data_IF_042056971935
#
_entry.id   IF_042056971935
#
_cell.length_a   1.000
_cell.length_b   1.000
_cell.length_c   1.000
_cell.angle_alpha   90.00
_cell.angle_beta   90.00
_cell.angle_gamma   90.00
#
_symmetry.space_group_name_H-M   'P 1'
#
loop_
_entity.id
_entity.type
_entity.pdbx_description
1 polymer ?
#
# COMPACT_ATOMS: atom_id res chain seq x y z
N UNK A 1 28.92 -18.77 -27.43
CA UNK A 1 29.86 -17.56 -28.17
C UNK A 1 29.30 -17.05 -29.25
N UNK A 2 29.78 -15.84 -29.84
CA UNK A 2 29.60 -15.18 -30.73
C UNK A 2 30.90 -14.67 -31.08
N UNK A 3 32.06 -14.94 -31.94
CA UNK A 3 33.09 -14.94 -32.27
C UNK A 3 34.64 -14.97 -31.49
N UNK A 4 33.88 -16.05 -30.22
CA UNK A 4 34.78 -16.47 -29.65
C UNK A 4 34.97 -15.17 -27.77
N UNK A 5 33.95 -14.74 -28.12
CA UNK A 5 33.54 -13.58 -27.04
C UNK A 5 32.47 -13.85 -26.78
N UNK A 6 31.53 -13.61 -25.25
CA UNK A 6 30.23 -13.52 -24.77
C UNK A 6 29.94 -13.13 -25.27
N UNK A 7 28.54 -13.26 -25.47
CA UNK A 7 27.59 -12.35 -26.37
C UNK A 7 26.70 -11.45 -25.15
N UNK A 8 27.16 -11.82 -23.78
CA UNK A 8 26.80 -11.16 -22.64
C UNK A 8 27.88 -10.12 -21.90
N UNK A 9 28.90 -10.51 -22.72
CA UNK A 9 30.35 -9.82 -22.60
C UNK A 9 30.69 -10.14 -20.57
N UNK A 10 30.67 -10.81 -20.69
CA UNK A 10 31.10 -12.25 -19.80
C UNK A 10 32.78 -12.58 -19.54
N UNK A 11 33.88 -12.21 -18.82
CA UNK A 11 33.45 -11.67 -17.42
C UNK A 11 33.33 -10.31 -17.89
N UNK A 12 32.81 -9.65 -16.51
CA UNK A 12 32.40 -8.41 -16.55
C UNK A 12 33.88 -7.68 -15.90
N UNK A 13 34.14 -6.27 -17.12
CA UNK A 13 35.41 -5.56 -15.98
C UNK A 13 35.55 -5.84 -14.77
N UNK A 14 36.63 -5.06 -13.32
CA UNK A 14 35.94 -5.14 -12.33
C UNK A 14 36.01 -3.13 -11.93
N UNK A 15 35.08 -3.20 -11.17
CA UNK A 15 34.67 -1.83 -10.54
C UNK A 15 34.77 -1.48 -9.20
N UNK A 16 35.82 -0.34 -9.22
CA UNK A 16 35.58 -0.19 -7.69
C UNK A 16 34.61 1.10 -6.98
N UNK A 17 33.59 0.98 -7.58
CA UNK A 17 32.64 1.80 -7.16
C UNK A 17 31.11 1.63 -7.98
N UNK A 18 29.81 1.83 -7.96
CA UNK A 18 28.48 1.98 -8.70
C UNK A 18 28.93 3.43 -9.56
N UNK A 19 28.40 3.51 -11.08
CA UNK A 19 28.30 4.62 -11.61
C UNK A 19 27.32 3.93 -12.94
N UNK A 20 26.77 5.24 -13.08
CA UNK A 20 26.30 5.20 -14.56
C UNK A 20 27.08 5.25 -15.61
N UNK A 21 26.44 4.39 -16.54
CA UNK A 21 26.96 3.96 -18.10
C UNK A 21 26.25 5.16 -19.01
N UNK A 22 27.26 5.68 -20.09
CA UNK A 22 26.72 5.82 -21.29
C UNK A 22 25.60 5.58 -21.59
N UNK A 23 24.73 4.44 -21.64
CA UNK A 23 23.84 3.95 -22.55
C UNK A 23 23.30 3.17 -21.39
N UNK A 24 23.10 4.05 -20.51
CA UNK A 24 21.93 4.37 -19.12
C UNK A 24 22.18 3.71 -18.63
N UNK A 25 22.49 2.03 -18.26
CA UNK A 25 22.56 1.09 -17.44
C UNK A 25 23.51 1.17 -16.30
N UNK A 26 23.71 0.97 -15.09
CA UNK A 26 24.66 1.13 -14.59
C UNK A 26 25.65 -0.20 -14.17
N UNK A 27 26.76 0.10 -14.20
CA UNK A 27 28.27 -0.59 -13.85
C UNK A 27 28.16 -0.37 -12.33
N UNK A 28 27.78 -1.76 -11.56
CA UNK A 28 28.21 -2.15 -10.77
C UNK A 28 29.31 -2.51 -10.30
N UNK A 29 29.59 -1.88 -8.84
CA UNK A 29 31.04 -2.44 -8.05
C UNK A 29 31.25 -3.54 -8.06
N UNK A 30 32.64 -4.02 -8.62
CA UNK A 30 33.05 -5.28 -8.64
C UNK A 30 34.25 -5.67 -8.42
N UNK A 31 34.24 -5.68 -6.92
CA UNK A 31 35.46 -5.58 -6.17
C UNK A 31 36.69 -6.92 -6.92
N UNK A 32 37.75 -6.81 -7.00
CA UNK A 32 39.12 -7.92 -7.31
C UNK A 32 39.08 -8.72 -5.87
N UNK A 33 38.84 -9.53 -5.73
CA UNK A 33 39.13 -10.23 -4.69
C UNK A 33 39.55 -11.83 -4.76
N UNK A 34 39.91 -11.78 -6.07
CA UNK A 34 40.51 -13.04 -6.23
C UNK A 34 39.69 -14.27 -6.46
N UNK A 35 37.99 -14.21 -6.49
CA UNK A 35 37.08 -15.56 -6.21
C UNK A 35 36.67 -15.70 -7.24
N UNK A 36 36.50 -17.21 -8.04
CA UNK A 36 35.81 -17.42 -9.60
C UNK A 36 35.09 -18.18 -8.82
N UNK A 37 34.11 -18.57 -10.03
CA UNK A 37 32.99 -19.59 -9.98
C UNK A 37 32.96 -20.43 -11.32
N UNK A 38 33.38 -21.09 -12.49
CA UNK A 38 33.27 -22.19 -13.29
C UNK A 38 32.04 -22.21 -13.48
N UNK A 39 31.20 -21.42 -14.03
CA UNK A 39 29.13 -21.89 -14.70
C UNK A 39 29.53 -22.54 -16.00
N UNK A 40 29.43 -23.56 -16.73
CA UNK A 40 29.10 -23.79 -17.94
C UNK A 40 30.14 -22.89 -18.51
N UNK A 41 31.56 -23.58 -18.44
CA UNK A 41 32.23 -23.37 -19.25
C UNK A 41 33.26 -21.61 -19.13
N UNK A 42 32.10 -20.86 -18.10
CA UNK A 42 32.35 -19.66 -18.15
C UNK A 42 32.65 -19.40 -16.94
N UNK A 43 33.52 -18.33 -16.69
CA UNK A 43 34.18 -18.27 -15.16
C UNK A 43 33.75 -16.86 -15.18
N UNK A 44 32.85 -16.77 -13.55
CA UNK A 44 32.24 -15.80 -13.08
C UNK A 44 32.44 -15.48 -12.07
N UNK A 45 32.40 -14.33 -11.67
CA UNK A 45 32.90 -13.85 -10.21
C UNK A 45 31.51 -13.54 -9.57
N UNK A 46 30.77 -13.88 -8.33
CA UNK A 46 29.62 -13.61 -7.73
C UNK A 46 29.78 -12.42 -7.09
N UNK A 47 28.60 -11.72 -7.67
CA UNK A 47 28.04 -10.08 -6.75
C UNK A 47 27.68 -10.52 -5.50
N UNK A 48 28.02 -10.37 -4.12
CA UNK A 48 27.63 -11.18 -3.09
C UNK A 48 26.99 -9.91 -2.45
N UNK A 49 25.60 -10.14 -2.08
CA UNK A 49 24.80 -9.58 -0.55
C UNK A 49 24.81 -10.64 -0.13
N UNK A 50 25.95 -11.16 0.99
CA UNK A 50 26.26 -12.21 1.86
C UNK A 50 25.07 -12.54 2.75
N UNK A 51 24.04 -12.03 3.07
CA UNK A 51 22.66 -11.61 4.32
C UNK A 51 21.86 -12.19 3.58
N UNK A 52 21.48 -11.80 2.03
CA UNK A 52 20.28 -12.07 1.80
C UNK A 52 20.08 -13.46 0.66
N UNK A 53 21.48 -13.45 0.54
CA UNK A 53 21.79 -14.69 0.01
C UNK A 53 21.56 -16.13 0.75
N UNK A 54 22.17 -15.60 1.83
CA UNK A 54 21.83 -17.03 3.14
C UNK A 54 20.59 -17.01 3.67
N UNK A 55 19.90 -15.81 3.63
CA UNK A 55 18.59 -15.97 3.88
C UNK A 55 17.05 -17.21 3.18
N UNK A 56 17.64 -16.86 1.94
CA UNK A 56 16.86 -16.94 1.34
C UNK A 56 17.51 -18.33 0.10
N UNK A 57 18.54 -18.78 0.39
CA UNK A 57 19.23 -20.18 0.08
C UNK A 57 19.13 -19.54 -1.51
N UNK A 58 19.32 -18.66 -2.20
CA UNK A 58 19.18 -19.09 -3.22
C UNK A 58 20.12 -17.24 -3.99
N UNK A 59 20.63 -17.41 -5.17
CA UNK A 59 21.37 -15.85 -5.96
C UNK A 59 20.45 -14.64 -5.55
N UNK A 60 20.98 -13.89 -5.30
CA UNK A 60 19.82 -12.35 -5.16
C UNK A 60 20.68 -11.19 -5.67
N UNK A 61 20.10 -11.27 -7.02
CA UNK A 61 20.50 -9.50 -7.05
C UNK A 61 20.13 -8.03 -6.70
N UNK A 62 20.92 -7.32 -5.89
CA UNK A 62 20.52 -6.14 -5.53
C UNK A 62 20.80 -4.90 -6.14
N UNK A 63 20.04 -4.39 -6.87
CA UNK A 63 20.13 -3.39 -7.21
C UNK A 63 20.04 -1.64 -6.90
N UNK A 64 20.65 -0.63 -6.79
CA UNK A 64 19.93 0.50 -6.28
C UNK A 64 19.65 1.82 -7.80
N UNK A 65 18.34 1.58 -7.59
CA UNK A 65 17.79 2.76 -8.79
C UNK A 65 17.61 4.16 -8.41
N UNK A 66 18.76 5.28 -8.73
CA UNK A 66 18.79 6.48 -8.27
C UNK A 66 18.12 7.53 -9.64
N UNK A 67 18.12 6.38 -11.15
CA UNK A 67 18.15 6.77 -12.33
C UNK A 67 16.72 6.80 -12.69
N UNK A 68 16.40 7.62 -13.58
CA UNK A 68 14.90 7.42 -14.71
C UNK A 68 15.22 6.11 -15.74
N UNK A 69 16.69 5.72 -15.92
CA UNK A 69 16.76 4.66 -17.00
C UNK A 69 16.72 3.40 -15.80
N UNK A 70 17.57 3.57 -14.62
CA UNK A 70 17.21 2.41 -13.58
C UNK A 70 15.53 2.31 -13.56
N UNK A 71 14.46 2.90 -13.21
CA UNK A 71 13.45 3.27 -13.24
C UNK A 71 12.32 2.55 -14.54
N UNK A 72 12.95 3.04 -15.18
CA UNK A 72 12.51 2.23 -17.07
C UNK A 72 12.45 1.13 -17.07
N UNK A 73 14.18 0.76 -16.47
CA UNK A 73 14.16 -0.70 -16.37
C UNK A 73 13.61 -1.54 -15.54
N UNK A 74 13.53 -1.51 -14.48
CA UNK A 74 12.69 -2.12 -13.30
C UNK A 74 11.10 -2.39 -14.06
N UNK A 75 10.80 -1.33 -14.23
CA UNK A 75 9.11 -1.35 -15.49
C UNK A 75 9.18 -2.21 -16.38
N UNK A 76 10.46 -1.93 -17.09
CA UNK A 76 10.32 -3.03 -18.22
C UNK A 76 10.35 -4.62 -17.62
N UNK A 77 10.64 -4.93 -16.74
CA UNK A 77 10.39 -6.77 -16.49
C UNK A 77 9.86 -6.45 -15.59
N UNK A 78 9.09 -5.56 -14.39
CA UNK A 78 7.84 -6.06 -14.75
C UNK A 78 6.58 -5.88 -15.41
N UNK A 79 6.64 -5.40 -16.36
CA UNK A 79 5.82 -5.22 -17.61
C UNK A 79 6.38 -6.42 -18.45
N UNK A 80 7.37 -7.32 -18.68
CA UNK A 80 7.66 -8.04 -19.68
C UNK A 80 7.28 -8.98 -20.04
N UNK A 81 6.32 -9.19 -19.54
CA UNK A 81 5.35 -10.07 -18.94
C UNK A 81 6.19 -11.51 -18.66
N UNK A 82 5.57 -12.66 -17.94
CA UNK A 82 5.74 -13.78 -17.43
C UNK A 82 6.58 -14.60 -18.61
N UNK A 83 7.39 -15.65 -18.61
CA UNK A 83 7.84 -16.99 -19.04
C UNK A 83 6.77 -17.50 -19.42
N UNK A 84 6.23 -17.75 -20.83
CA UNK A 84 4.99 -18.97 -20.97
C UNK A 84 5.75 -19.69 -21.82
N UNK A 85 5.54 -20.89 -20.99
CA UNK A 85 6.20 -22.30 -21.67
C UNK A 85 4.95 -23.08 -21.82
N UNK A 86 4.48 -23.24 -23.27
CA UNK A 86 3.49 -24.49 -23.82
C UNK A 86 3.70 -25.60 -23.22
N UNK A 87 3.33 -26.45 -22.54
CA UNK A 87 2.63 -27.47 -22.18
C UNK A 87 1.79 -28.06 -22.96
N UNK A 88 2.20 -29.08 -24.03
CA UNK A 88 1.45 -30.06 -24.31
C UNK A 88 0.68 -31.23 -23.92
N UNK A 89 -0.64 -30.93 -23.37
CA UNK A 89 -1.12 -31.97 -22.89
C UNK A 89 -1.95 -33.16 -24.13
N UNK A 90 -1.52 -34.47 -24.12
CA UNK A 90 -2.06 -35.37 -25.23
C UNK A 90 -3.46 -35.59 -24.68
N UNK A 91 -4.37 -34.97 -24.76
CA UNK A 91 -5.75 -35.26 -24.61
C UNK A 91 -6.56 -34.81 -26.46
N UNK A 92 -6.99 -35.19 -26.89
CA UNK A 92 -7.25 -35.70 -28.46
C UNK A 92 -9.08 -34.85 -28.03
N UNK A 93 -9.08 -33.55 -27.60
CA UNK A 93 -10.24 -32.72 -28.15
C UNK A 93 -9.92 -31.25 -27.14
N UNK A 94 -9.40 -30.29 -28.15
CA UNK A 94 -8.88 -29.35 -27.19
C UNK A 94 -9.51 -28.32 -28.03
N UNK A 95 -9.64 -27.83 -27.93
CA UNK A 95 -10.92 -25.87 -28.48
C UNK A 95 -9.13 -25.20 -28.02
N UNK A 96 -9.15 -25.28 -29.20
CA UNK A 96 -8.26 -24.42 -29.89
C UNK A 96 -8.38 -22.34 -29.69
N UNK A 97 -9.59 -22.24 -29.49
CA UNK A 97 -9.68 -20.87 -29.15
C UNK A 97 -9.85 -20.74 -27.45
N UNK A 98 -10.51 -21.52 -26.99
CA UNK A 98 -9.96 -21.48 -25.54
C UNK A 98 -8.90 -21.68 -25.45
N UNK A 99 -8.29 -22.85 -25.47
CA UNK A 99 -6.72 -22.90 -25.10
C UNK A 99 -6.05 -21.46 -25.43
N UNK A 100 -6.55 -20.79 -26.19
CA UNK A 100 -6.01 -19.33 -26.97
C UNK A 100 -6.05 -18.28 -25.86
N UNK A 101 -7.28 -18.58 -25.03
CA UNK A 101 -7.88 -17.44 -24.58
C UNK A 101 -7.55 -17.55 -22.86
N UNK A 102 -7.04 -18.84 -22.29
CA UNK A 102 -6.52 -19.41 -21.20
C UNK A 102 -5.13 -19.23 -20.91
N UNK A 103 -4.14 -19.03 -22.27
CA UNK A 103 -2.77 -19.11 -22.27
C UNK A 103 -2.69 -17.64 -21.86
N UNK A 104 -3.82 -16.65 -22.20
CA UNK A 104 -3.26 -15.42 -22.43
C UNK A 104 -3.69 -14.62 -20.74
N UNK A 105 -4.40 -15.23 -20.14
CA UNK A 105 -4.56 -14.79 -18.66
C UNK A 105 -4.61 -15.69 -17.57
N UNK A 106 -2.59 -15.61 -17.27
CA UNK A 106 -1.82 -15.87 -16.10
C UNK A 106 -1.39 -14.38 -15.98
N UNK A 107 -1.58 -13.73 -15.37
CA UNK A 107 -0.86 -12.84 -15.21
C UNK A 107 -1.01 -12.23 -13.07
N UNK A 108 -0.01 -12.30 -12.67
CA UNK A 108 0.42 -11.91 -11.37
C UNK A 108 0.14 -10.53 -11.21
N UNK A 109 -0.13 -9.25 -12.17
CA UNK A 109 -0.62 -8.37 -12.52
C UNK A 109 -2.14 -8.29 -12.05
N UNK A 110 -2.80 -9.41 -11.53
CA UNK A 110 -3.89 -9.37 -11.12
C UNK A 110 -3.89 -9.22 -9.42
N UNK A 111 -2.80 -8.75 -8.55
CA UNK A 111 -3.15 -8.84 -7.49
C UNK A 111 -3.42 -7.52 -7.41
N UNK A 112 -5.44 -7.56 -6.79
CA UNK A 112 -6.40 -7.02 -6.70
C UNK A 112 -5.98 -5.85 -5.87
N UNK A 113 -6.13 -4.84 -6.52
CA UNK A 113 -5.39 -3.85 -6.48
C UNK A 113 -5.89 -3.00 -5.03
N UNK A 114 -4.92 -3.27 -4.03
CA UNK A 114 -5.53 -2.80 -2.61
C UNK A 114 -5.54 -1.41 -2.78
N UNK A 115 -6.49 -1.05 -2.23
CA UNK A 115 -7.18 0.58 -2.16
C UNK A 115 -6.28 0.85 -0.23
N UNK A 116 -5.59 1.78 -0.39
CA UNK A 116 -5.24 2.14 0.74
C UNK A 116 -6.05 3.32 1.26
N UNK A 117 -6.76 3.56 2.41
CA UNK A 117 -7.85 4.76 2.99
C UNK A 117 -6.99 5.40 4.02
N UNK A 118 -6.50 6.51 3.67
CA UNK A 118 -5.74 7.08 4.99
C UNK A 118 -6.37 7.78 5.84
N UNK A 119 -6.70 7.26 7.27
CA UNK A 119 -7.88 7.21 8.25
C UNK A 119 -7.25 8.70 9.04
N UNK A 120 -7.40 10.25 8.90
CA UNK A 120 -7.03 10.96 10.21
C UNK A 120 -7.24 10.47 11.70
N UNK A 121 -6.56 10.98 12.51
CA UNK A 121 -6.74 10.58 14.09
C UNK A 121 -6.48 11.96 14.52
N UNK A 122 -7.28 12.84 15.08
CA UNK A 122 -7.18 14.10 16.00
C UNK A 122 -7.67 14.18 17.41
N UNK A 123 -7.39 14.72 18.22
CA UNK A 123 -7.89 14.98 19.50
C UNK A 123 -8.94 15.90 19.10
N UNK A 124 -10.27 15.94 20.17
CA UNK A 124 -11.55 17.36 20.03
C UNK A 124 -10.78 17.98 20.38
N UNK A 125 -11.51 19.31 19.24
CA UNK A 125 -11.06 20.51 18.79
C UNK A 125 -9.66 20.56 18.18
N UNK A 126 -9.18 19.95 17.87
CA UNK A 126 -7.28 19.56 17.47
C UNK A 126 -7.22 19.58 16.57
N UNK A 127 -8.53 19.63 15.24
CA UNK A 127 -8.24 19.42 13.93
C UNK A 127 -7.84 20.45 12.61
N UNK A 128 -7.48 20.45 11.76
CA UNK A 128 -7.21 21.30 10.77
C UNK A 128 -8.36 21.85 10.18
N UNK A 129 -8.81 22.99 9.98
CA UNK A 129 -9.66 23.43 9.06
C UNK A 129 -8.70 24.48 8.57
N UNK A 130 -9.09 24.20 7.28
CA UNK A 130 -9.15 25.38 5.86
C UNK A 130 -9.77 26.48 5.52
N UNK A 131 -9.41 27.62 5.67
CA UNK A 131 -10.41 28.77 5.17
C UNK A 131 -9.40 29.74 4.33
N UNK A 132 -10.42 30.55 3.55
CA UNK A 132 -9.92 31.94 2.87
C UNK A 132 -10.08 33.05 3.58
N UNK A 133 -9.63 34.08 3.10
CA UNK A 133 -9.41 35.42 4.17
C UNK A 133 -10.67 35.80 3.56
N UNK A 134 -11.65 35.77 2.94
CA UNK A 134 -13.10 36.43 3.21
C UNK A 134 -13.92 35.19 3.27
N UNK A 135 -13.88 33.83 3.59
CA UNK A 135 -15.32 32.80 4.34
C UNK A 135 -15.65 33.24 5.81
N UNK A 136 -16.71 32.98 5.91
CA UNK A 136 -17.33 33.62 7.21
C UNK A 136 -17.07 32.14 8.26
N UNK A 137 -16.47 33.05 9.65
CA UNK A 137 -15.83 31.97 10.33
C UNK A 137 -16.68 31.51 10.52
N UNK A 138 -18.31 31.64 11.14
CA UNK A 138 -19.43 30.73 11.71
C UNK A 138 -19.71 29.40 10.71
N UNK A 139 -19.55 30.02 9.42
CA UNK A 139 -19.86 28.52 8.33
C UNK A 139 -18.52 27.75 8.15
N UNK A 140 -16.95 28.65 8.40
CA UNK A 140 -15.89 27.44 8.29
C UNK A 140 -15.95 26.71 9.37
N UNK A 141 -16.45 27.13 10.41
CA UNK A 141 -16.98 25.53 11.78
C UNK A 141 -17.19 25.30 11.87
N UNK A 142 -18.73 25.29 11.24
CA UNK A 142 -19.91 24.44 11.20
C UNK A 142 -19.10 23.53 10.01
N UNK A 143 -18.23 23.79 8.85
CA UNK A 143 -18.09 22.69 7.78
C UNK A 143 -17.07 21.82 9.18
N UNK A 144 -16.04 22.64 9.61
CA UNK A 144 -15.11 22.35 10.14
C UNK A 144 -14.86 20.77 10.90
N UNK A 145 -15.78 21.08 11.60
CA UNK A 145 -16.56 20.00 12.71
C UNK A 145 -17.04 18.46 11.89
N UNK A 146 -16.99 18.66 10.31
CA UNK A 146 -17.44 17.55 9.88
C UNK A 146 -16.22 16.93 9.44
N UNK A 147 -14.75 16.12 10.09
CA UNK A 147 -13.94 15.70 9.62
C UNK A 147 -14.22 14.33 9.57
N UNK A 148 -13.49 13.32 9.05
CA UNK A 148 -13.56 11.74 8.75
C UNK A 148 -14.22 11.18 10.10
N UNK A 149 -13.00 11.52 11.51
CA UNK A 149 -13.45 10.84 12.53
C UNK A 149 -14.83 11.10 13.18
N UNK A 150 -15.20 12.52 12.85
CA UNK A 150 -16.33 12.86 13.39
C UNK A 150 -17.51 12.08 12.59
N UNK A 151 -17.25 12.09 11.63
CA UNK A 151 -18.39 11.60 10.44
C UNK A 151 -18.25 10.15 10.57
N UNK A 152 -17.57 9.74 11.59
CA UNK A 152 -17.45 7.92 12.23
C UNK A 152 -18.36 8.14 13.30
N UNK A 153 -18.51 9.06 14.14
CA UNK A 153 -19.53 9.15 15.10
C UNK A 153 -20.73 9.00 15.28
N UNK A 154 -21.15 9.73 14.08
CA UNK A 154 -22.66 10.20 13.34
C UNK A 154 -22.87 8.83 13.00
N UNK A 155 -22.02 8.04 12.02
CA UNK A 155 -22.38 6.95 11.02
C UNK A 155 -22.47 5.73 12.11
N UNK A 156 -22.15 5.66 13.26
CA UNK A 156 -22.16 4.82 14.60
C UNK A 156 -23.00 5.13 15.20
N UNK A 157 -23.68 6.23 15.54
CA UNK A 157 -25.16 6.68 15.78
C UNK A 157 -26.06 6.19 15.37
N UNK A 158 -25.97 6.12 13.90
CA UNK A 158 -27.00 6.14 13.35
C UNK A 158 -27.61 4.67 12.45
N UNK A 159 -26.07 4.00 12.33
CA UNK A 159 -26.28 2.69 11.85
C UNK A 159 -25.73 1.58 12.57
N UNK A 160 -26.66 0.71 13.51
CA UNK A 160 -26.17 -0.31 14.00
C UNK A 160 -25.31 -1.10 13.58
N UNK A 161 -25.20 -1.49 12.19
CA UNK A 161 -24.25 -2.68 11.68
C UNK A 161 -23.19 -2.39 11.72
N UNK A 162 -22.88 -0.68 11.25
CA UNK A 162 -21.70 -0.12 11.81
C UNK A 162 -21.01 0.13 12.98
N UNK A 163 -21.43 -0.26 14.20
CA UNK A 163 -21.09 -0.12 15.51
C UNK A 163 -20.47 -1.44 15.82
N UNK A 164 -20.52 -2.70 14.90
CA UNK A 164 -19.80 -3.99 15.13
C UNK A 164 -18.21 -3.76 14.59
N UNK A 165 -17.68 -2.58 14.04
CA UNK A 165 -16.88 -2.34 12.98
C UNK A 165 -15.83 -1.13 14.00
N UNK A 166 -14.66 -1.45 13.83
CA UNK A 166 -13.45 -0.64 14.53
C UNK A 166 -13.50 0.73 13.01
N UNK A 167 -12.30 1.72 13.30
CA UNK A 167 -12.26 2.78 12.64
C UNK A 167 -11.92 2.04 11.67
N UNK A 168 -10.49 1.16 11.56
CA UNK A 168 -9.95 0.30 10.34
C UNK A 168 -10.92 -0.11 9.17
N UNK A 169 -11.91 -1.00 10.05
CA UNK A 169 -12.75 -2.12 9.49
C UNK A 169 -13.93 -1.35 8.64
N UNK A 170 -14.18 0.16 8.74
CA UNK A 170 -15.27 1.06 8.39
C UNK A 170 -14.75 0.94 7.04
N UNK A 171 -13.33 0.91 6.76
CA UNK A 171 -12.80 1.68 5.30
C UNK A 171 -13.32 0.40 4.29
N UNK A 172 -13.60 -0.85 5.01
CA UNK A 172 -13.40 -1.73 4.11
C UNK A 172 -15.27 -2.14 3.33
N UNK A 173 -16.23 -1.20 4.26
CA UNK A 173 -17.39 -1.68 4.15
C UNK A 173 -18.39 -0.42 3.91
N UNK A 174 -17.68 0.61 3.80
CA UNK A 174 -18.08 2.03 3.81
C UNK A 174 -16.75 3.12 3.19
N UNK A 175 -16.95 3.77 1.65
CA UNK A 175 -16.45 4.81 1.50
C UNK A 175 -16.48 5.87 1.98
N UNK A 176 -15.51 7.20 2.22
CA UNK A 176 -15.46 8.26 2.26
C UNK A 176 -15.45 9.16 1.06
N UNK A 177 -17.29 9.90 0.86
CA UNK A 177 -17.30 10.86 -0.36
C UNK A 177 -18.53 11.66 -0.28
N UNK A 178 -18.73 12.33 -1.08
CA UNK A 178 -19.84 13.45 -0.97
C UNK A 178 -21.08 12.35 -1.26
N UNK A 179 -22.04 12.88 -0.95
CA UNK A 179 -23.27 11.88 -1.18
C UNK A 179 -23.48 12.49 -3.12
N UNK A 180 -23.69 11.46 -4.19
CA UNK A 180 -24.08 12.13 -5.38
C UNK A 180 -25.78 12.24 -5.76
N UNK A 181 -25.93 13.27 -6.54
CA UNK A 181 -27.23 13.43 -7.38
C UNK A 181 -27.82 11.81 -7.55
N UNK A 182 -27.10 11.14 -8.08
CA UNK A 182 -27.69 9.74 -8.22
C UNK A 182 -28.15 8.93 -6.78
N UNK A 183 -28.22 9.12 -5.75
CA UNK A 183 -28.31 7.98 -4.62
C UNK A 183 -29.77 8.66 -4.33
N UNK A 184 -30.35 7.99 -3.87
CA UNK A 184 -31.63 8.10 -3.46
C UNK A 184 -31.99 9.30 -2.45
N UNK A 185 -30.97 9.33 -1.77
CA UNK A 185 -30.82 9.99 -0.39
C UNK A 185 -29.49 11.08 -0.82
N UNK A 186 -29.76 12.49 -1.58
CA UNK A 186 -28.96 12.99 -2.04
C UNK A 186 -29.21 14.65 -1.47
N UNK A 187 -28.65 14.70 -0.47
CA UNK A 187 -29.16 16.12 0.49
C UNK A 187 -27.40 17.24 -0.26
N UNK A 188 -26.97 17.13 -1.10
CA UNK A 188 -25.96 18.19 -1.41
C UNK A 188 -24.48 18.49 -0.37
N UNK A 189 -25.09 17.97 0.94
CA UNK A 189 -23.56 17.62 2.45
C UNK A 189 -22.67 17.26 1.78
N UNK A 190 -21.43 17.60 2.85
CA UNK A 190 -20.60 17.36 3.34
C UNK A 190 -20.13 15.70 2.85
N UNK A 191 -19.00 15.42 2.68
CA UNK A 191 -18.21 14.06 2.82
C UNK A 191 -18.73 13.17 3.97
N UNK A 192 -19.71 12.16 3.47
CA UNK A 192 -20.01 10.95 4.78
C UNK A 192 -19.22 10.08 4.75
N UNK A 193 -19.51 8.72 5.75
CA UNK A 193 -19.30 7.47 5.01
C UNK A 193 -21.01 6.87 4.46
N UNK A 194 -20.46 6.18 3.06
CA UNK A 194 -21.61 5.56 2.47
C UNK A 194 -21.26 4.30 2.41
N UNK A 195 -22.58 3.10 2.18
CA UNK A 195 -22.01 1.67 2.22
C UNK A 195 -21.59 1.53 0.44
N UNK A 196 -20.60 0.67 0.89
CA UNK A 196 -20.16 -0.31 -0.56
C UNK A 196 -20.96 -0.91 -1.10
N UNK A 197 -21.33 -0.83 -2.13
CA UNK A 197 -22.59 -1.96 -3.15
C UNK A 197 -21.58 -2.89 -3.63
N UNK A 198 -20.49 -2.80 -4.34
CA UNK A 198 -19.22 -3.54 -4.63
C UNK A 198 -18.15 -3.90 -4.06
N UNK A 199 -18.33 -5.35 -2.94
CA UNK A 199 -16.67 -5.53 -1.67
C UNK A 199 -15.78 -6.25 -2.99
N UNK A 200 -15.47 -6.16 -4.07
CA UNK A 200 -15.03 -6.86 -4.64
C UNK A 200 -13.59 -6.36 -4.76
N UNK A 201 -13.34 -5.13 -4.37
CA UNK A 201 -11.92 -4.21 -3.85
C UNK A 201 -11.79 -4.78 -2.66
N UNK A 202 -10.50 -4.95 -2.33
CA UNK A 202 -9.63 -4.94 -0.98
C UNK A 202 -9.06 -3.38 -0.82
N UNK A 203 -9.86 -3.28 0.22
CA UNK A 203 -9.77 -1.89 0.95
C UNK A 203 -9.35 -2.14 2.42
N UNK A 204 -8.05 -1.64 2.65
CA UNK A 204 -7.38 -1.20 3.82
C UNK A 204 -7.38 0.01 4.69
N UNK A 205 -7.98 0.32 5.78
CA UNK A 205 -7.80 1.40 6.70
C UNK A 205 -6.79 1.90 7.09
N UNK A 206 -6.12 2.79 7.40
CA UNK A 206 -4.76 3.30 7.67
C UNK A 206 -4.72 4.24 8.35
N UNK A 207 -4.53 3.69 9.81
CA UNK A 207 -5.10 5.29 10.80
C UNK A 207 -3.43 5.96 10.62
N UNK A 208 -3.16 7.22 11.13
CA UNK A 208 -1.90 8.06 10.92
C UNK A 208 -1.38 8.02 11.82
N UNK A 209 0.04 8.38 11.71
CA UNK A 209 1.46 7.89 12.58
C UNK A 209 1.09 9.04 13.50
N UNK A 210 0.98 8.33 15.04
CA UNK A 210 0.60 9.45 16.45
C UNK A 210 2.48 8.81 17.11
N UNK A 211 2.49 10.03 17.31
CA UNK A 211 3.78 9.66 17.67
C UNK A 211 3.86 9.81 19.48
N UNK A 212 4.38 8.57 20.44
CA UNK A 212 4.17 8.38 21.57
C UNK A 212 4.49 9.90 22.47
N UNK A 213 5.24 10.66 21.68
CA UNK A 213 5.30 11.50 23.03
C UNK A 213 4.17 12.68 23.07
N UNK A 214 3.01 12.59 21.93
CA UNK A 214 1.73 13.54 22.28
C UNK A 214 0.86 11.86 22.79
N UNK A 215 0.54 11.83 23.92
CA UNK A 215 0.07 10.74 24.80
C UNK A 215 -1.23 10.39 24.46
N UNK A 216 -1.59 11.30 24.48
CA UNK A 216 -3.93 11.75 24.48
C UNK A 216 -3.71 11.35 22.90
N UNK A 217 -2.90 11.52 21.57
CA UNK A 217 -3.23 11.36 20.37
C UNK A 217 -3.07 9.91 20.41
N UNK A 218 -1.92 9.67 20.63
CA UNK A 218 -1.56 8.17 20.56
C UNK A 218 -2.40 7.14 21.34
N UNK A 219 -3.13 7.01 22.47
CA UNK A 219 -4.04 6.52 22.78
C UNK A 219 -5.45 6.12 22.07
N UNK A 220 -6.00 7.44 21.83
CA UNK A 220 -7.20 7.81 21.07
C UNK A 220 -6.58 6.71 19.79
N UNK A 221 -5.81 6.84 19.43
CA UNK A 221 -5.10 6.32 17.71
C UNK A 221 -5.44 4.81 18.40
N UNK A 222 -5.15 4.48 19.77
CA UNK A 222 -5.12 2.77 20.34
C UNK A 222 -6.45 2.46 20.49
N UNK A 223 -6.82 3.26 20.83
CA UNK A 223 -9.20 3.27 21.00
C UNK A 223 -9.57 2.80 19.80
N UNK A 224 -9.38 3.45 19.08
CA UNK A 224 -10.16 3.31 17.53
C UNK A 224 -9.44 2.12 16.89
N UNK A 225 -8.70 1.84 17.18
CA UNK A 225 -8.40 0.14 16.81
C UNK A 225 -8.63 -0.73 17.41
N UNK A 226 -9.03 -0.79 18.86
CA UNK A 226 -9.33 -1.84 19.06
C UNK A 226 -10.96 -2.26 19.75
N UNK A 227 -11.78 -0.67 20.12
CA UNK A 227 -12.67 -0.59 20.50
C UNK A 227 -13.52 -0.25 19.35
N UNK A 228 -15.06 -0.87 19.29
CA UNK A 228 -15.86 -1.14 18.18
C UNK A 228 -17.46 -0.22 18.44
N UNK A 229 -17.58 0.69 17.71
CA UNK A 229 -18.76 1.23 17.45
C UNK A 229 -18.87 2.50 18.58
N UNK A 230 -17.59 3.63 18.16
CA UNK A 230 -17.57 4.41 19.40
C UNK A 230 -18.23 5.81 18.62
N UNK A 231 -19.23 6.42 19.67
CA UNK A 231 -20.61 7.22 19.17
C UNK A 231 -19.98 8.44 19.17
N UNK A 232 -19.25 9.13 20.32
CA UNK A 232 -18.47 10.39 20.57
C UNK A 232 -17.11 10.32 20.66
N UNK A 233 -16.40 11.01 21.41
CA UNK A 233 -15.21 11.85 22.21
C UNK A 233 -15.65 11.11 23.42
N UNK A 234 -16.73 11.79 23.91
CA UNK A 234 -17.18 11.43 25.21
C UNK A 234 -17.62 10.04 25.53
N UNK A 235 -17.92 9.02 25.03
CA UNK A 235 -18.30 7.68 24.75
C UNK A 235 -16.71 6.85 24.76
N UNK A 236 -15.89 7.28 23.80
CA UNK A 236 -13.89 7.06 23.78
C UNK A 236 -13.50 7.17 25.30
N UNK A 237 -14.35 8.18 26.26
CA UNK A 237 -13.53 8.50 27.24
C UNK A 237 -14.20 7.58 28.68
N UNK A 238 -15.14 7.11 28.27
CA UNK A 238 -16.44 6.38 29.11
C UNK A 238 -15.76 5.10 28.75
N UNK A 239 -15.32 4.25 30.19
CA UNK A 239 -15.33 2.87 29.80
C UNK A 239 -16.29 2.48 31.63
N UNK A 240 -16.78 1.45 31.21
CA UNK A 240 -17.16 0.27 32.62
C UNK A 240 -18.90 1.68 33.05
N UNK A 241 -19.12 2.72 32.54
CA UNK A 241 -19.66 3.89 32.59
C UNK A 241 -19.36 4.75 33.51
N UNK A 242 -18.00 4.63 33.88
CA UNK A 242 -17.03 6.05 34.24
C UNK A 242 -16.40 6.78 33.63
N UNK A 243 -16.06 7.79 33.35
CA UNK A 243 -16.14 8.86 32.71
C UNK A 243 -14.53 9.10 32.96
N UNK A 244 -13.38 8.53 32.44
CA UNK A 244 -11.44 8.94 32.68
C UNK A 244 -11.85 10.43 32.03
N UNK A 245 -10.37 10.92 32.81
CA UNK A 245 -9.96 12.22 32.45
C UNK A 245 -9.08 12.30 32.12
N UNK A 246 -8.58 11.23 31.07
CA UNK A 246 -7.38 11.04 29.73
C UNK A 246 -7.78 9.62 29.16
N UNK A 247 -7.05 9.81 27.60
CA UNK A 247 -7.53 8.17 26.86
C UNK A 247 -6.34 7.64 27.02
N UNK A 248 -5.46 7.70 28.27
CA UNK A 248 -4.60 7.02 28.55
C UNK A 248 -5.02 6.35 30.07
N UNK A 249 -6.00 7.29 30.40
CA UNK A 249 -6.63 6.52 31.90
C UNK A 249 -8.16 5.25 31.26
N UNK A 250 -8.65 5.66 30.08
CA UNK A 250 -9.71 4.82 29.70
C UNK A 250 -9.28 3.50 29.20
N UNK A 251 -9.12 2.14 29.60
CA UNK A 251 -9.20 1.03 29.65
C UNK A 251 -9.55 0.60 28.27
N UNK A 252 -8.68 -0.64 27.15
CA UNK A 252 -8.77 -0.85 26.67
C UNK A 252 -10.09 -1.85 25.95
#
# INVERSE_FOLDING_TARGET
MKDGMCSKRFPKPYCNATRQADDGYPIYRRRNDGRTVNVKEITRQPIRCALQCHKYNCHINVEECSSLTSVKYLNKYVYKGHDRGAVSSTVETTDKIQQYLDARYVSTSLAKTVIVVQLPVHLEYQHNVMFRANDNVASVLQVGHHTMLTRLFELMSNDVAARSLTYQEVSSHYRFAKSTQRLPWYNGQAKQWILRVHLTDVVIGRMVYCPMSQIEWYYLRLMLRYRKGPTSFDDLWTVDSLICATFQQAPL
#
